data_IF_370636831888
#
_entry.id   IF_370636831888
#
_cell.length_a   1.000
_cell.length_b   1.000
_cell.length_c   1.000
_cell.angle_alpha   90.00
_cell.angle_beta   90.00
_cell.angle_gamma   90.00
#
_symmetry.space_group_name_H-M   'P 1'
#
loop_
_entity.id
_entity.type
_entity.pdbx_description
1 polymer ?
#
# COMPACT_ATOMS: atom_id res chain seq x y z
N UNK A 1 0.29 -35.67 -9.22
CA UNK A 1 -0.72 -34.84 -8.73
C UNK A 1 -0.27 -33.13 -9.04
N UNK A 2 -0.91 -32.77 -9.55
CA UNK A 2 -1.10 -31.81 -9.72
C UNK A 2 -1.11 -30.33 -8.37
N UNK A 3 0.04 -30.08 -8.21
CA UNK A 3 -0.19 -29.08 -7.44
C UNK A 3 -0.96 -27.55 -7.77
N UNK A 4 -2.34 -27.43 -7.04
CA UNK A 4 -2.43 -26.05 -7.23
C UNK A 4 -2.06 -25.13 -6.79
N UNK A 5 -2.11 -23.77 -7.99
CA UNK A 5 -1.50 -22.38 -7.28
C UNK A 5 -2.14 -21.68 -6.75
N UNK A 6 -2.22 -21.09 -5.18
CA UNK A 6 -3.52 -20.49 -4.83
C UNK A 6 -2.94 -19.03 -4.84
N UNK A 7 -3.25 -18.10 -5.95
CA UNK A 7 -2.74 -16.68 -6.36
C UNK A 7 -3.32 -16.22 -5.28
N UNK A 8 -2.47 -15.52 -4.57
CA UNK A 8 -2.08 -14.54 -3.57
C UNK A 8 -2.15 -13.57 -3.80
N UNK A 9 -3.45 -12.55 -4.54
CA UNK A 9 -3.48 -11.26 -4.65
C UNK A 9 -3.62 -10.24 -3.59
N UNK A 10 -2.25 -9.07 -3.72
CA UNK A 10 -2.11 -8.38 -2.98
C UNK A 10 -2.51 -6.87 -3.81
N UNK A 11 -3.94 -6.36 -2.83
CA UNK A 11 -4.81 -5.01 -3.65
C UNK A 11 -4.10 -4.10 -2.96
N UNK A 12 -3.80 -3.24 -3.18
CA UNK A 12 -3.01 -1.47 -2.63
C UNK A 12 -3.96 -0.80 -3.44
N UNK A 13 -5.00 -0.11 -2.15
CA UNK A 13 -5.52 0.73 -2.25
C UNK A 13 -5.03 2.44 -2.17
N UNK A 14 -4.41 3.04 -2.97
CA UNK A 14 -4.44 4.62 -2.17
C UNK A 14 -5.99 5.43 -2.01
N UNK A 15 -6.32 5.50 -0.94
CA UNK A 15 -7.31 6.68 -0.62
C UNK A 15 -6.78 8.09 -0.61
N UNK A 16 -6.54 8.60 -1.37
CA UNK A 16 -6.82 10.40 -1.39
C UNK A 16 -8.57 10.68 -0.44
N UNK A 17 -7.82 10.71 0.76
CA UNK A 17 -9.47 11.31 1.20
C UNK A 17 -9.21 12.87 1.05
N UNK A 18 -10.21 13.20 0.35
CA UNK A 18 -10.86 14.43 0.13
C UNK A 18 -11.47 15.17 1.27
N UNK A 19 -11.09 16.06 2.08
CA UNK A 19 -12.16 17.26 2.94
C UNK A 19 -12.88 17.70 2.07
N UNK A 20 -13.73 17.23 1.69
CA UNK A 20 -14.91 18.00 0.91
C UNK A 20 -16.35 18.00 1.59
N UNK A 21 -16.59 18.58 2.66
CA UNK A 21 -18.10 18.70 3.52
C UNK A 21 -18.73 19.55 2.21
N UNK A 22 -19.64 18.89 1.42
CA UNK A 22 -20.45 19.48 0.49
C UNK A 22 -21.47 18.93 0.29
N UNK A 23 -22.60 18.84 0.21
CA UNK A 23 -24.21 18.24 -0.23
C UNK A 23 -24.42 17.94 -1.54
N UNK A 24 -24.40 16.60 -1.51
CA UNK A 24 -24.99 16.06 -2.40
C UNK A 24 -24.95 14.14 -2.48
N UNK A 25 -25.87 13.32 -1.61
CA UNK A 25 -25.66 11.73 -1.60
C UNK A 25 -25.23 11.57 -3.55
N UNK A 26 -24.50 11.60 -3.95
CA UNK A 26 -23.94 10.83 -5.21
C UNK A 26 -22.76 10.10 -4.96
N UNK A 27 -22.27 9.02 -5.45
CA UNK A 27 -21.05 8.16 -5.07
C UNK A 27 -20.37 8.98 -6.15
N UNK A 28 -19.15 9.67 -5.48
CA UNK A 28 -18.43 10.41 -6.26
C UNK A 28 -17.22 9.16 -6.32
N UNK A 29 -17.71 8.16 -7.39
CA UNK A 29 -16.18 7.27 -7.74
C UNK A 29 -15.60 7.84 -9.01
N UNK A 30 -14.57 8.77 -8.96
CA UNK A 30 -14.15 9.00 -10.51
C UNK A 30 -13.73 7.96 -11.30
N UNK A 31 -14.43 8.03 -12.83
CA UNK A 31 -13.88 6.60 -13.50
C UNK A 31 -12.33 6.59 -13.64
N UNK A 32 -11.29 7.11 -13.07
CA UNK A 32 -10.24 7.14 -13.46
C UNK A 32 -9.35 5.68 -12.07
N UNK A 33 -10.48 5.51 -11.53
CA UNK A 33 -10.28 4.74 -9.91
C UNK A 33 -9.83 3.50 -10.14
N UNK A 34 -10.02 3.30 -11.39
CA UNK A 34 -9.25 1.86 -12.13
C UNK A 34 -7.54 2.02 -12.36
N UNK A 35 -6.91 3.24 -12.36
CA UNK A 35 -5.76 3.04 -12.69
C UNK A 35 -5.12 3.41 -11.32
N UNK A 36 -5.61 3.97 -10.09
CA UNK A 36 -5.20 3.57 -8.78
C UNK A 36 -5.48 2.79 -7.70
N UNK A 37 -5.61 1.17 -8.15
CA UNK A 37 -5.92 0.22 -7.70
C UNK A 37 -4.96 -0.72 -8.84
N UNK A 38 -3.80 -1.09 -8.29
CA UNK A 38 -3.00 -2.02 -8.83
C UNK A 38 -2.69 -3.60 -8.12
N UNK A 39 -3.52 -4.50 -9.20
CA UNK A 39 -3.37 -5.61 -8.89
C UNK A 39 -2.35 -5.95 -9.21
N UNK A 40 -1.09 -6.50 -8.62
CA UNK A 40 -0.41 -6.91 -9.21
C UNK A 40 -0.15 -8.34 -8.77
N UNK A 41 -0.37 -9.17 -10.42
CA UNK A 41 -0.11 -10.89 -10.27
C UNK A 41 1.55 -11.15 -10.32
N UNK A 42 2.07 -11.05 -8.61
CA UNK A 42 3.73 -11.59 -8.99
C UNK A 42 3.61 -13.32 -8.95
N UNK A 43 4.14 -13.94 -10.07
CA UNK A 43 4.46 -14.71 -10.23
C UNK A 43 5.99 -15.16 -9.50
N UNK A 44 5.89 -16.79 -8.57
CA UNK A 44 7.03 -16.76 -7.81
C UNK A 44 8.79 -17.29 -8.54
N UNK A 45 8.56 -17.12 -9.74
CA UNK A 45 9.76 -17.77 -10.26
C UNK A 45 10.89 -16.89 -10.89
N UNK A 46 11.04 -15.40 -10.44
CA UNK A 46 11.77 -14.33 -10.41
C UNK A 46 12.61 -13.80 -9.52
N UNK A 47 12.88 -14.20 -8.43
CA UNK A 47 13.14 -14.38 -6.83
C UNK A 47 14.43 -14.82 -7.01
N UNK A 48 15.52 -14.34 -8.13
CA UNK A 48 16.86 -13.95 -7.34
C UNK A 48 16.56 -12.70 -6.31
N UNK A 49 16.37 -13.11 -5.25
CA UNK A 49 16.33 -11.65 -4.01
C UNK A 49 18.03 -11.48 -3.85
N UNK A 50 18.22 -10.38 -4.64
CA UNK A 50 19.27 -9.19 -4.03
C UNK A 50 18.40 -8.42 -3.17
N UNK A 51 18.17 -8.25 -2.09
CA UNK A 51 17.47 -7.18 -1.23
C UNK A 51 18.55 -5.97 -1.49
N UNK A 52 18.60 -5.41 -2.27
CA UNK A 52 19.31 -3.87 -1.75
C UNK A 52 18.48 -2.96 -0.78
N UNK A 53 18.60 -3.24 0.26
CA UNK A 53 18.04 -2.61 1.40
C UNK A 53 18.10 -1.16 1.31
N UNK A 54 17.64 -0.49 0.24
CA UNK A 54 17.78 0.75 0.14
C UNK A 54 17.76 1.86 1.50
N UNK A 55 18.76 2.34 2.42
CA UNK A 55 18.97 3.22 3.62
C UNK A 55 18.01 4.36 3.33
N UNK A 56 17.05 5.12 2.43
CA UNK A 56 16.72 5.71 2.18
C UNK A 56 15.53 5.90 2.73
N UNK A 57 14.99 4.71 3.65
CA UNK A 57 13.85 4.98 4.22
C UNK A 57 14.08 3.92 5.66
N UNK A 58 15.02 3.72 5.86
CA UNK A 58 15.18 2.83 7.14
C UNK A 58 14.34 3.91 8.73
N UNK A 59 14.19 5.22 8.70
CA UNK A 59 13.05 5.93 9.26
C UNK A 59 11.79 5.36 9.12
N UNK A 60 11.46 4.43 8.34
CA UNK A 60 9.99 4.73 8.00
C UNK A 60 9.64 2.97 9.27
N UNK A 61 8.37 3.26 9.52
CA UNK A 61 7.64 2.49 10.58
C UNK A 61 9.11 1.53 11.46
N UNK A 62 9.73 2.18 12.38
CA UNK A 62 11.10 1.83 13.15
C UNK A 62 10.37 1.10 14.59
N UNK A 63 9.08 0.80 14.38
CA UNK A 63 8.45 -0.21 15.54
C UNK A 63 8.28 -1.55 14.72
N UNK A 64 8.18 -1.69 13.11
CA UNK A 64 7.68 -3.10 12.27
C UNK A 64 6.25 -3.12 12.53
N UNK A 65 5.67 -1.94 12.70
CA UNK A 65 3.90 -2.49 12.86
C UNK A 65 3.38 -3.12 11.44
N UNK A 66 4.00 -2.57 10.30
CA UNK A 66 3.11 -2.89 8.85
C UNK A 66 4.27 -4.17 8.72
N UNK A 67 3.72 -5.45 7.85
CA UNK A 67 4.34 -6.36 7.71
C UNK A 67 5.33 -6.17 6.38
N UNK A 68 6.14 -6.50 6.39
CA UNK A 68 7.96 -6.44 5.37
C UNK A 68 7.47 -6.24 4.06
N UNK A 69 6.83 -7.48 3.27
CA UNK A 69 6.13 -7.50 2.12
C UNK A 69 5.51 -6.30 1.29
N UNK A 70 4.57 -5.82 2.47
CA UNK A 70 3.45 -4.53 1.86
C UNK A 70 3.75 -3.42 1.80
N UNK A 71 4.86 -3.11 3.15
CA UNK A 71 6.03 -2.44 2.96
C UNK A 71 6.98 -1.52 2.03
N UNK A 72 8.03 -2.75 1.54
CA UNK A 72 8.48 -2.83 0.57
C UNK A 72 8.02 -2.43 -0.38
N UNK A 73 6.98 -3.32 -0.79
CA UNK A 73 5.84 -2.89 -2.66
C UNK A 73 5.90 -1.46 -2.53
N UNK A 74 5.06 -1.20 -1.03
CA UNK A 74 4.82 0.69 -1.04
C UNK A 74 5.79 1.28 -1.16
N UNK A 75 6.62 1.52 -0.37
CA UNK A 75 8.19 2.11 -0.82
C UNK A 75 8.71 2.25 -2.01
N UNK A 76 8.67 0.77 -2.62
CA UNK A 76 9.26 0.76 -3.88
C UNK A 76 7.98 1.36 -5.04
N UNK A 77 6.72 2.22 -5.24
CA UNK A 77 6.07 2.80 -5.77
C UNK A 77 6.12 3.86 -5.44
N UNK A 78 6.05 4.18 -4.16
CA UNK A 78 6.21 5.78 -3.30
C UNK A 78 7.69 5.98 -3.98
N UNK A 79 8.54 5.67 -4.03
CA UNK A 79 9.73 6.11 -4.76
C UNK A 79 10.16 6.49 -6.29
N UNK A 80 9.24 5.24 -6.72
CA UNK A 80 9.35 5.24 -8.80
C UNK A 80 8.37 6.07 -9.11
N UNK A 81 7.30 6.94 -7.96
CA UNK A 81 5.79 7.62 -8.58
C UNK A 81 6.18 9.04 -7.79
N UNK A 82 7.10 9.16 -7.10
CA UNK A 82 6.97 10.52 -6.13
C UNK A 82 6.71 11.85 -6.88
N UNK A 83 7.08 11.83 -8.01
CA UNK A 83 6.64 13.14 -8.81
C UNK A 83 5.44 13.23 -9.12
N UNK A 84 4.81 12.32 -9.62
CA UNK A 84 3.12 11.41 -9.95
C UNK A 84 2.31 12.47 -8.41
N UNK A 85 2.93 11.91 -6.96
CA UNK A 85 1.83 11.90 -5.84
C UNK A 85 1.74 13.09 -5.15
N UNK A 86 0.51 13.50 -5.51
CA UNK A 86 0.22 14.79 -4.93
C UNK A 86 0.25 15.45 -3.73
N UNK A 87 0.23 14.19 -2.66
CA UNK A 87 0.70 14.37 -1.19
C UNK A 87 1.63 13.38 -0.98
N UNK A 88 2.96 13.71 -1.04
CA UNK A 88 3.84 12.69 -0.99
C UNK A 88 4.01 12.48 1.02
N UNK A 89 3.87 13.29 1.62
CA UNK A 89 3.79 13.37 2.88
C UNK A 89 3.17 12.21 3.79
N UNK A 90 2.06 11.76 3.54
CA UNK A 90 1.50 10.63 3.80
C UNK A 90 1.46 8.95 2.63
N UNK A 91 1.80 8.21 2.86
CA UNK A 91 1.64 7.27 2.53
C UNK A 91 1.00 6.05 3.13
N UNK A 92 -0.45 5.43 2.35
CA UNK A 92 -1.59 4.77 2.49
C UNK A 92 -1.04 3.23 2.26
N UNK A 93 -1.37 2.12 2.89
CA UNK A 93 -1.00 0.70 2.80
C UNK A 93 -2.67 -0.35 3.05
N UNK A 94 -3.15 -0.84 2.62
CA UNK A 94 -4.32 -1.73 2.68
C UNK A 94 -3.67 -3.40 2.61
N UNK A 95 -3.93 -4.05 3.21
CA UNK A 95 -3.31 -5.12 3.51
C UNK A 95 -4.55 -6.46 3.44
N UNK A 96 -4.98 -6.66 2.11
CA UNK A 96 -6.34 -7.69 2.20
C UNK A 96 -5.44 -9.34 2.36
N UNK A 97 -4.36 -9.07 2.57
CA UNK A 97 -3.70 -10.30 2.79
C UNK A 97 -3.87 -11.06 3.84
N UNK A 98 -4.36 -10.11 5.18
CA UNK A 98 -4.55 -9.87 6.56
C UNK A 98 -5.87 -10.46 6.78
N UNK A 99 -6.49 -10.93 7.69
CA UNK A 99 -7.52 -11.34 8.14
C UNK A 99 -8.40 -10.27 8.55
N UNK A 100 -9.71 -10.03 7.84
CA UNK A 100 -10.47 -8.72 8.28
C UNK A 100 -10.90 -7.94 9.66
N UNK A 101 -10.53 -9.30 10.43
CA UNK A 101 -10.61 -8.88 11.89
C UNK A 101 -9.07 -7.98 12.90
N UNK A 102 -8.18 -7.99 11.85
CA UNK A 102 -7.18 -7.80 11.94
C UNK A 102 -6.94 -6.07 11.87
N UNK A 103 -6.21 -5.37 12.12
CA UNK A 103 -5.99 -3.60 11.38
C UNK A 103 -4.89 -3.81 10.47
N UNK A 104 -5.54 -3.90 9.03
CA UNK A 104 -4.82 -3.97 7.90
C UNK A 104 -4.92 -3.13 6.95
N UNK A 105 -5.21 -1.86 7.60
CA UNK A 105 -5.26 -0.17 6.43
C UNK A 105 -4.07 0.45 7.44
N UNK A 106 -2.63 0.83 7.18
CA UNK A 106 -1.62 1.15 7.71
C UNK A 106 -1.67 2.86 6.95
N UNK A 107 -1.42 3.71 7.99
CA UNK A 107 -1.16 5.26 7.18
C UNK A 107 0.29 5.50 7.79
N UNK A 108 1.62 5.89 6.88
CA UNK A 108 2.86 6.30 6.93
C UNK A 108 2.70 7.93 7.22
N UNK A 109 3.23 8.47 8.21
CA UNK A 109 3.99 9.50 7.92
C UNK A 109 5.42 9.64 7.30
N UNK A 110 5.18 10.19 5.98
CA UNK A 110 7.01 9.78 5.44
C UNK A 110 7.64 10.92 5.99
N UNK A 111 7.48 12.02 6.58
CA UNK A 111 8.49 12.65 7.38
C UNK A 111 8.75 12.25 8.43
N UNK A 112 8.08 11.52 9.48
CA UNK A 112 8.69 10.88 10.50
C UNK A 112 8.65 9.61 10.93
N UNK A 113 7.94 8.79 9.90
CA UNK A 113 7.98 7.69 9.67
C UNK A 113 7.27 6.90 10.66
N UNK A 114 6.41 7.89 11.39
CA UNK A 114 5.17 7.15 12.52
C UNK A 114 4.37 6.50 11.47
N UNK A 115 3.28 5.27 12.58
CA UNK A 115 2.91 4.80 11.43
C UNK A 115 1.40 4.69 12.77
N UNK A 116 0.33 4.95 11.69
CA UNK A 116 -1.12 4.42 12.25
C UNK A 116 -1.65 3.38 11.27
N UNK A 117 -2.78 2.48 12.30
CA UNK A 117 -3.46 1.38 11.78
C UNK A 117 -4.39 1.51 12.47
N UNK A 118 -5.25 0.97 11.25
CA UNK A 118 -7.27 1.23 11.35
C UNK A 118 -7.39 -0.40 11.14
N UNK A 119 -8.96 -0.82 11.38
CA UNK A 119 -9.84 -1.80 11.18
C UNK A 119 -10.38 -1.26 9.30
N UNK A 120 -10.48 -2.39 8.83
CA UNK A 120 -10.84 -2.44 7.58
C UNK A 120 -11.31 -3.46 7.12
#
# INVERSE_FOLDING_TARGET
>A
MKKGYIKNSVLILFLSVFSAWGESGENFIPENFKEMVFEKNFETSDIGYKVEESKKYDYVDPQNIIPKKPLKIALEYYDKNINKIRNPYYLSIADFTQHSSQKRFYIIDMRTGKVSQFLV
#
